data_IF_006428281528
#
_entry.id   IF_006428281528
#
_cell.length_a   1.000
_cell.length_b   1.000
_cell.length_c   1.000
_cell.angle_alpha   90.00
_cell.angle_beta   90.00
_cell.angle_gamma   90.00
#
_symmetry.space_group_name_H-M   'P 1'
#
loop_
_entity.id
_entity.type
_entity.pdbx_description
1 polymer ?
#
# COMPACT_ATOMS: atom_id res chain seq x y z
N UNK A 1 -7.10 1.76 7.33
CA UNK A 1 -5.80 1.09 5.68
C UNK A 1 -7.22 1.28 4.71
N UNK A 2 -6.75 2.10 3.96
CA UNK A 2 -7.83 2.00 2.72
C UNK A 2 -6.87 1.19 1.93
N UNK A 3 -7.99 0.94 0.80
CA UNK A 3 -7.28 -0.35 -0.20
C UNK A 3 -8.20 0.51 -1.49
N UNK A 4 -6.60 0.88 -2.39
CA UNK A 4 -6.60 2.20 -3.53
C UNK A 4 -7.16 0.36 -4.78
N UNK A 5 -7.63 0.77 -5.43
CA UNK A 5 -7.52 0.48 -7.20
C UNK A 5 -6.83 0.90 -7.96
N UNK A 6 -5.88 0.47 -8.15
CA UNK A 6 -5.01 1.26 -9.45
C UNK A 6 -4.97 0.55 -10.78
N UNK A 7 -5.51 1.25 -11.82
CA UNK A 7 -5.76 1.00 -13.12
C UNK A 7 -4.17 1.94 -13.96
N UNK A 8 -4.11 0.34 -14.92
CA UNK A 8 -3.56 0.81 -15.71
C UNK A 8 -3.95 1.29 -17.43
N UNK A 9 -3.94 2.75 -17.99
CA UNK A 9 -4.58 3.22 -19.29
C UNK A 9 -3.52 1.88 -20.48
N UNK A 10 -2.03 1.71 -20.14
CA UNK A 10 -1.30 1.36 -21.30
C UNK A 10 -1.46 -0.15 -21.30
N UNK A 11 -2.36 -1.12 -20.32
CA UNK A 11 -2.43 -2.68 -20.72
C UNK A 11 -3.59 -3.08 -20.26
N UNK A 12 -4.72 -2.03 -19.76
CA UNK A 12 -5.92 -2.24 -19.07
C UNK A 12 -5.30 -3.02 -17.49
N UNK A 13 -4.62 -3.05 -16.99
CA UNK A 13 -4.39 -3.92 -15.69
C UNK A 13 -5.09 -3.64 -14.76
N UNK A 14 -5.37 -3.88 -13.69
CA UNK A 14 -6.58 -3.28 -12.51
C UNK A 14 -5.69 -4.09 -11.33
N UNK A 15 -5.06 -3.59 -10.18
CA UNK A 15 -4.38 -4.17 -9.32
C UNK A 15 -4.99 -3.61 -7.86
N UNK A 16 -4.79 -4.17 -6.68
CA UNK A 16 -5.65 -3.52 -5.88
C UNK A 16 -4.02 -3.16 -4.80
N UNK A 17 -4.00 -2.42 -3.88
CA UNK A 17 -2.62 -1.92 -3.24
C UNK A 17 -3.43 -1.14 -2.07
N UNK A 18 -2.57 -0.95 -0.70
CA UNK A 18 -2.73 -0.45 0.63
C UNK A 18 -1.43 0.59 0.82
N UNK A 19 -2.10 1.75 1.16
CA UNK A 19 -1.19 2.90 1.79
C UNK A 19 -2.20 2.38 3.14
N UNK A 20 -0.82 2.84 4.41
CA UNK A 20 -0.71 2.76 5.53
C UNK A 20 -1.33 4.14 6.17
N UNK A 21 -2.24 4.03 6.81
CA UNK A 21 -3.05 5.26 7.90
C UNK A 21 -1.66 6.13 8.49
N UNK A 22 -2.09 7.30 8.23
CA UNK A 22 -0.78 8.30 8.69
C UNK A 22 0.25 8.44 7.23
N UNK A 23 0.61 7.18 6.11
CA UNK A 23 1.53 7.55 5.28
C UNK A 23 1.33 8.38 4.16
N UNK A 24 2.28 9.05 3.80
CA UNK A 24 1.81 10.27 2.46
C UNK A 24 1.80 8.55 1.40
N UNK A 25 0.99 9.22 0.68
CA UNK A 25 0.36 8.17 -0.54
C UNK A 25 1.80 8.33 -1.54
N UNK A 26 2.15 7.20 -2.27
CA UNK A 26 2.97 7.84 -3.42
C UNK A 26 2.97 9.23 -4.24
N UNK A 27 3.95 9.41 -4.78
CA UNK A 27 4.08 10.70 -5.71
C UNK A 27 3.74 10.09 -7.58
N UNK A 28 4.38 8.60 -7.08
CA UNK A 28 4.53 7.77 -8.75
C UNK A 28 3.86 6.23 -8.09
N UNK A 29 3.13 5.94 -9.39
CA UNK A 29 2.51 4.91 -9.51
C UNK A 29 2.88 3.94 -11.16
N UNK A 30 3.19 2.63 -11.19
CA UNK A 30 4.17 1.98 -11.71
C UNK A 30 3.45 0.80 -12.10
N UNK A 31 2.95 0.14 -13.33
CA UNK A 31 1.63 -0.83 -13.41
C UNK A 31 2.68 -1.93 -13.68
N UNK A 32 2.26 -2.97 -12.35
CA UNK A 32 3.52 -4.37 -12.14
C UNK A 32 3.10 -5.15 -13.24
N UNK A 33 2.57 -5.36 -14.23
CA UNK A 33 2.41 -5.72 -15.55
C UNK A 33 3.07 -5.65 -16.54
N UNK A 34 3.04 -4.58 -17.05
CA UNK A 34 3.70 -3.85 -18.31
C UNK A 34 4.58 -2.55 -17.91
N UNK A 35 4.97 -2.36 -16.51
CA UNK A 35 5.71 -1.51 -16.04
C UNK A 35 5.59 -0.28 -16.09
N UNK A 36 4.49 0.39 -17.13
CA UNK A 36 4.08 1.92 -17.43
C UNK A 36 4.15 2.20 -16.13
N UNK A 37 4.63 3.72 -16.31
CA UNK A 37 4.17 5.16 -15.15
C UNK A 37 3.01 5.72 -15.13
N UNK A 38 2.58 5.54 -15.87
CA UNK A 38 0.74 5.82 -16.38
C UNK A 38 -0.79 5.33 -15.63
N UNK A 39 0.00 4.11 -14.48
CA UNK A 39 -0.92 3.76 -13.92
C UNK A 39 -1.26 5.13 -12.80
N UNK A 40 -2.52 4.89 -11.85
CA UNK A 40 -3.21 5.90 -11.23
C UNK A 40 -4.19 4.94 -10.63
N UNK A 41 -4.34 5.42 -8.75
CA UNK A 41 -4.94 5.20 -8.28
C UNK A 41 -6.31 5.60 -8.71
N UNK A 42 -7.57 5.47 -8.50
CA UNK A 42 -9.02 5.87 -8.23
C UNK A 42 -9.04 5.92 -7.04
N UNK A 43 -9.26 7.29 -6.92
CA UNK A 43 -9.34 7.76 -5.34
C UNK A 43 -10.94 7.81 -4.96
N UNK A 44 -11.96 7.44 -6.28
CA UNK A 44 -13.40 7.38 -5.81
C UNK A 44 -13.53 6.03 -5.14
N UNK A 45 -12.72 5.06 -5.58
CA UNK A 45 -12.70 3.53 -5.22
C UNK A 45 -11.86 3.51 -4.08
N UNK A 46 -12.04 3.73 -2.73
CA UNK A 46 -11.20 3.25 -1.56
C UNK A 46 -12.26 2.46 -1.19
N UNK A 47 -11.62 1.07 -1.33
CA UNK A 47 -12.33 0.30 -0.56
C UNK A 47 -11.63 -0.08 1.33
N UNK A 48 -12.77 -0.43 1.98
CA UNK A 48 -12.25 -0.70 3.52
C UNK A 48 -11.59 -1.99 3.48
N UNK A 49 -10.65 -1.75 4.24
CA UNK A 49 -9.60 -3.07 4.41
C UNK A 49 -10.22 -4.21 4.91
N UNK A 50 -10.57 -5.55 4.43
CA UNK A 50 -10.91 -6.59 5.32
C UNK A 50 -10.29 -6.47 7.01
N UNK A 51 -9.54 -6.01 6.95
CA UNK A 51 -8.78 -6.13 8.49
C UNK A 51 -9.11 -4.81 9.24
N UNK A 52 -9.73 -4.25 8.77
CA UNK A 52 -10.24 -2.87 10.22
C UNK A 52 -11.85 -2.67 10.70
N UNK A 53 -11.62 -4.25 11.09
CA UNK A 53 -12.82 -5.13 12.35
C UNK A 53 -11.85 -4.99 13.27
N UNK A 54 -12.46 -5.12 14.32
CA UNK A 54 -11.98 -5.50 15.76
C UNK A 54 -11.09 -6.88 15.52
N UNK A 55 -9.57 -7.05 15.33
CA UNK A 55 -8.74 -7.82 15.57
C UNK A 55 -8.31 -8.42 17.29
N UNK A 56 -8.91 -9.91 17.62
CA UNK A 56 -8.67 -9.90 18.66
C UNK A 56 -7.29 -10.70 19.32
N UNK A 57 -6.57 -10.84 17.81
CA UNK A 57 -5.08 -10.95 17.61
C UNK A 57 -4.46 -10.50 16.67
N UNK A 58 -3.37 -9.36 16.69
CA UNK A 58 -3.11 -8.78 16.00
C UNK A 58 -2.36 -9.60 14.20
N UNK A 59 -2.23 -8.91 13.20
CA UNK A 59 -1.76 -9.79 12.13
C UNK A 59 -0.29 -10.27 12.22
N UNK A 60 0.13 -10.93 12.10
CA UNK A 60 1.73 -11.16 11.49
C UNK A 60 2.72 -10.28 11.06
N UNK A 61 1.83 -9.17 10.43
CA UNK A 61 2.89 -8.49 9.79
C UNK A 61 3.45 -7.28 10.52
N UNK A 62 2.01 -7.14 11.26
CA UNK A 62 2.14 -6.20 13.12
C UNK A 62 2.38 -6.48 13.92
N UNK A 63 2.68 -7.96 14.13
CA UNK A 63 3.09 -8.24 15.63
C UNK A 63 4.43 -8.84 15.33
N UNK A 64 5.26 -7.91 15.93
CA UNK A 64 6.72 -8.88 16.22
C UNK A 64 6.11 -9.55 17.34
N UNK A 65 6.61 -11.01 17.46
CA UNK A 65 6.81 -11.42 18.66
C UNK A 65 8.25 -10.81 19.66
N UNK A 66 7.64 -9.80 19.96
CA UNK A 66 8.94 -9.10 21.19
C UNK A 66 9.05 -8.29 20.92
N UNK A 67 9.55 -7.15 21.34
CA UNK A 67 10.11 -5.86 21.93
C UNK A 67 10.28 -4.94 20.68
N UNK A 68 10.08 -4.07 20.11
CA UNK A 68 10.82 -2.89 19.73
C UNK A 68 9.74 -1.39 18.53
N UNK A 69 9.88 -0.41 19.24
CA UNK A 69 9.40 0.27 18.61
C UNK A 69 10.12 0.70 17.24
N UNK A 70 9.53 0.67 15.87
CA UNK A 70 10.04 1.22 14.70
C UNK A 70 10.53 2.69 14.71
N UNK A 71 11.42 2.89 14.98
CA UNK A 71 11.92 4.73 14.28
C UNK A 71 12.14 4.18 12.87
N UNK A 72 11.04 5.40 12.26
CA UNK A 72 11.22 5.12 10.82
C UNK A 72 12.92 5.94 10.24
N UNK A 73 13.51 5.04 10.50
CA UNK A 73 14.64 4.93 9.78
C UNK A 73 14.42 5.22 8.20
N UNK A 74 14.86 6.46 7.26
CA UNK A 74 14.52 5.80 6.01
C UNK A 74 15.66 5.14 5.63
N UNK A 75 15.18 4.17 4.37
CA UNK A 75 16.54 3.37 3.99
C UNK A 75 17.43 4.59 3.28
N UNK A 76 18.34 4.91 3.37
CA UNK A 76 19.06 5.59 2.38
C UNK A 76 19.85 4.95 1.39
N UNK A 77 19.66 5.23 0.38
CA UNK A 77 20.03 4.42 -0.67
C UNK A 77 21.47 5.06 -1.03
N UNK A 78 22.22 3.93 -0.86
CA UNK A 78 23.88 3.91 -1.40
C UNK A 78 24.18 2.91 -1.88
N UNK A 79 24.30 2.35 -3.45
CA UNK A 79 25.51 2.18 -4.08
C UNK A 79 25.42 0.37 -4.96
#
# INVERSE_FOLDING_TARGET
MPVFVVSCPDCGHVARTLVLEGCRMPGEWVCSKCNGRRARPDLQQIEKHPWEGAHGSGCLCCAPTGAGTPECSAIDGSA
#
